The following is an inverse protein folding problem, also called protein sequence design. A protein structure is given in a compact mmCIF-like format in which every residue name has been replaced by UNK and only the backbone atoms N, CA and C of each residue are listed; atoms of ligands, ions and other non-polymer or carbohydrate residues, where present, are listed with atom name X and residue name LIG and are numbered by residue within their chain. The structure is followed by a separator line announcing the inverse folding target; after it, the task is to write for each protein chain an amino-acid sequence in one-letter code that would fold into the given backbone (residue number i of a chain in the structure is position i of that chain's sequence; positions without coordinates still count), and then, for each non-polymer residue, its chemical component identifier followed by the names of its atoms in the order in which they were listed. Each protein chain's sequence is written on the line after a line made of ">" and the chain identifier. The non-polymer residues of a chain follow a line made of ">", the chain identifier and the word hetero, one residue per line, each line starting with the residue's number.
data_IF_503803206420
#
_entry.id   IF_503803206420
#
_cell.length_a   1.000
_cell.length_b   1.000
_cell.length_c   1.000
_cell.angle_alpha   90.00
_cell.angle_beta   90.00
_cell.angle_gamma   90.00
#
_symmetry.space_group_name_H-M   'P 1'
#
loop_
_entity.id
_entity.type
_entity.pdbx_description
1 polymer ?
#
# COMPACT_ATOMS: atom_id res chain seq x y z
N UNK A 1 21.36 1.15 7.44
CA UNK A 1 22.07 -0.54 7.77
C UNK A 1 20.73 -0.80 7.62
N UNK A 2 19.98 -1.80 6.86
CA UNK A 2 18.59 -1.90 7.45
C UNK A 2 17.72 -2.18 8.89
N UNK A 3 17.46 -1.43 9.54
CA UNK A 3 16.68 -1.67 10.99
C UNK A 3 15.68 -2.97 10.57
N UNK A 4 15.26 -3.52 9.56
CA UNK A 4 14.53 -4.95 9.55
C UNK A 4 15.22 -6.17 9.71
N UNK A 5 14.99 -6.79 10.76
CA UNK A 5 14.97 -8.11 10.90
C UNK A 5 15.45 -8.80 9.55
N UNK A 6 16.55 -9.90 9.20
CA UNK A 6 16.37 -10.06 7.86
C UNK A 6 15.45 -10.89 7.45
N UNK A 7 14.73 -11.40 8.27
CA UNK A 7 13.47 -12.66 7.82
C UNK A 7 12.15 -11.20 7.19
N UNK A 8 12.55 -10.13 7.48
CA UNK A 8 11.49 -9.28 7.02
C UNK A 8 12.12 -8.40 5.90
N UNK A 9 13.36 -8.68 5.60
CA UNK A 9 13.96 -7.01 4.59
C UNK A 9 13.25 -7.65 3.40
N UNK A 10 13.02 -8.70 2.91
CA UNK A 10 12.77 -9.22 1.34
C UNK A 10 11.04 -9.17 1.73
N UNK A 11 9.98 -9.60 2.48
CA UNK A 11 9.06 -9.26 2.67
C UNK A 11 8.74 -7.75 2.37
N UNK A 12 9.33 -6.84 2.93
CA UNK A 12 9.35 -5.51 2.61
C UNK A 12 9.67 -4.37 1.72
N UNK A 13 10.91 -5.28 0.63
CA UNK A 13 11.22 -4.99 -0.65
C UNK A 13 9.67 -5.33 -1.98
N UNK A 14 9.59 -6.82 -1.50
CA UNK A 14 8.53 -6.91 -2.38
C UNK A 14 7.04 -5.90 -1.89
N UNK A 15 6.38 -5.54 -0.64
CA UNK A 15 5.50 -4.78 -0.53
C UNK A 15 6.11 -3.54 -0.83
N UNK A 16 6.61 -3.15 -1.00
CA UNK A 16 7.47 -1.21 -1.70
C UNK A 16 7.38 -1.73 -3.10
N UNK A 17 7.95 -2.70 -4.33
CA UNK A 17 7.32 -3.00 -5.01
C UNK A 17 5.72 -3.35 -5.93
N UNK A 18 5.28 -3.71 -4.99
CA UNK A 18 3.66 -3.99 -5.24
C UNK A 18 2.83 -2.65 -5.10
N UNK A 19 3.52 -2.04 -4.39
CA UNK A 19 2.81 -0.68 -3.97
C UNK A 19 2.98 0.42 -5.13
N UNK A 20 4.24 0.72 -5.61
CA UNK A 20 4.79 1.18 -6.96
C UNK A 20 4.22 0.55 -8.23
N UNK A 21 4.19 -0.50 -7.92
CA UNK A 21 3.23 -0.93 -9.54
C UNK A 21 1.65 -0.85 -9.44
N UNK A 22 1.27 -0.56 -8.55
CA UNK A 22 -0.02 0.23 -7.59
C UNK A 22 -0.37 1.23 -8.12
N UNK A 23 0.33 2.04 -7.85
CA UNK A 23 0.68 3.63 -8.22
C UNK A 23 1.08 4.04 -9.68
N UNK A 24 1.70 2.97 -10.69
CA UNK A 24 1.53 3.19 -12.05
C UNK A 24 1.02 3.14 -12.60
N UNK A 25 -0.26 2.22 -11.90
CA UNK A 25 -1.72 1.73 -12.57
C UNK A 25 -2.99 3.76 -11.90
N UNK A 26 -2.67 3.56 -10.96
CA UNK A 26 -3.29 5.02 -10.25
C UNK A 26 -2.75 6.19 -10.80
N UNK A 27 -1.82 7.12 -11.22
CA UNK A 27 -0.88 7.97 -11.65
C UNK A 27 -1.99 8.29 -12.89
N UNK A 28 -1.71 7.72 -14.18
CA UNK A 28 -2.57 7.77 -15.44
C UNK A 28 -3.86 7.93 -15.02
N UNK A 29 -4.76 7.19 -14.15
CA UNK A 29 -6.20 7.27 -14.00
C UNK A 29 -6.46 8.24 -13.39
N UNK A 30 -6.22 9.28 -12.98
CA UNK A 30 -6.16 10.84 -12.63
C UNK A 30 -6.91 11.65 -13.65
N UNK A 31 -6.19 11.28 -15.22
CA UNK A 31 -6.61 12.35 -15.91
C UNK A 31 -8.36 11.38 -16.73
N UNK A 32 -7.69 10.56 -16.75
CA UNK A 32 -8.97 9.74 -17.35
C UNK A 32 -9.28 8.06 -17.10
N UNK A 33 -10.09 8.31 -15.56
CA UNK A 33 -10.53 7.25 -15.09
C UNK A 33 -11.54 6.34 -15.81
N UNK A 34 -11.19 5.08 -15.95
CA UNK A 34 -11.70 3.84 -16.47
C UNK A 34 -12.13 2.55 -15.32
N UNK A 35 -13.16 2.12 -15.94
CA UNK A 35 -13.35 0.78 -15.36
C UNK A 35 -12.40 -0.17 -15.36
N UNK A 36 -11.56 -0.41 -16.33
CA UNK A 36 -10.05 -0.93 -16.14
C UNK A 36 -9.35 -0.47 -14.67
N UNK A 37 -8.81 0.61 -15.12
CA UNK A 37 -7.93 1.26 -13.85
C UNK A 37 -8.54 0.91 -12.38
N UNK A 38 -10.26 1.12 -12.29
CA UNK A 38 -10.59 0.81 -11.69
C UNK A 38 -10.21 -0.85 -10.39
N UNK A 39 -11.11 -1.83 -12.01
CA UNK A 39 -10.39 -3.52 -11.37
C UNK A 39 -9.13 -3.60 -11.05
N UNK A 40 -8.22 -3.18 -11.96
CA UNK A 40 -7.16 -3.20 -11.87
C UNK A 40 -6.27 -3.30 -10.45
N UNK A 41 -6.67 -1.45 -9.69
CA UNK A 41 -6.44 -0.94 -8.66
C UNK A 41 -7.03 -2.07 -7.37
N UNK A 42 -8.22 -2.91 -7.76
CA UNK A 42 -8.93 -3.32 -6.59
C UNK A 42 -7.78 -4.55 -6.67
N UNK A 43 -7.44 -5.08 -7.44
CA UNK A 43 -6.48 -6.34 -7.93
C UNK A 43 -5.00 -6.20 -7.03
N UNK A 44 -4.75 -5.39 -7.63
CA UNK A 44 -3.36 -5.21 -6.84
C UNK A 44 -3.46 -5.00 -5.55
N UNK A 45 -4.77 -3.89 -4.66
CA UNK A 45 -4.76 -3.45 -3.42
C UNK A 45 -4.95 -4.72 -2.78
N UNK A 46 -5.85 -5.85 -3.38
CA UNK A 46 -5.78 -7.61 -2.99
C UNK A 46 -4.78 -7.80 -2.44
N UNK A 47 -3.76 -7.96 -3.51
CA UNK A 47 -2.20 -8.73 -3.47
C UNK A 47 -1.51 -7.97 -2.39
N UNK A 48 -1.28 -6.77 -2.51
CA UNK A 48 -0.87 -6.05 -1.20
C UNK A 48 -0.97 -6.17 0.13
N UNK A 49 -2.87 -6.57 0.47
CA UNK A 49 -3.20 -6.61 1.54
C UNK A 49 -2.76 -7.82 1.98
N UNK A 50 -3.20 -9.10 1.06
CA UNK A 50 -2.62 -10.58 1.56
C UNK A 50 -0.94 -10.59 1.96
N UNK A 51 -0.08 -9.83 0.88
CA UNK A 51 0.75 -9.99 1.25
C UNK A 51 1.62 -9.40 2.58
N UNK A 52 0.83 -8.07 2.93
CA UNK A 52 1.39 -7.80 4.41
C UNK A 52 0.73 -8.60 5.45
N UNK A 53 -0.51 -9.19 5.51
CA UNK A 53 -0.76 -9.64 6.01
C UNK A 53 -0.32 -11.39 6.22
N UNK A 54 0.22 -11.97 5.35
CA UNK A 54 0.72 -13.55 4.93
C UNK A 54 2.63 -13.57 5.56
N UNK A 55 3.14 -12.11 4.52
CA UNK A 55 4.75 -12.15 4.80
C UNK A 55 5.02 -11.62 5.75
N UNK A 56 4.45 -10.24 6.30
CA UNK A 56 5.08 -9.17 7.05
C UNK A 56 4.21 -9.43 8.72
N UNK A 57 3.76 -9.58 8.92
CA UNK A 57 2.70 -9.80 10.35
C UNK A 57 2.84 -11.13 10.22
N UNK A 58 2.45 -12.04 9.85
CA UNK A 58 2.96 -13.50 10.38
C UNK A 58 4.53 -13.62 10.69
N UNK A 59 5.15 -13.39 10.00
CA UNK A 59 6.86 -13.50 10.31
C UNK A 59 6.78 -12.50 11.32
N UNK A 60 6.78 -10.77 11.68
CA UNK A 60 6.88 -10.83 12.95
C UNK A 60 6.04 -10.96 13.79
N UNK A 61 5.45 -11.90 13.83
CA UNK A 61 4.89 -12.47 15.20
C UNK A 61 5.67 -13.31 16.38
N UNK A 62 6.51 -14.03 15.17
CA UNK A 62 7.40 -14.59 15.75
C UNK A 62 8.82 -13.89 16.26
N UNK A 63 8.65 -12.75 15.88
CA UNK A 63 10.22 -11.92 15.99
C UNK A 63 10.21 -10.64 16.94
N UNK A 64 10.97 -10.62 17.64
CA UNK A 64 11.54 -9.25 18.83
C UNK A 64 11.63 -8.34 18.01
N UNK A 65 10.95 -7.26 17.13
CA UNK A 65 10.76 -6.11 16.68
C UNK A 65 11.58 -5.41 17.41
N UNK A 66 12.43 -4.30 16.74
CA UNK A 66 12.66 -2.99 17.22
C UNK A 66 11.39 -2.26 17.81
N UNK A 67 11.09 -0.98 18.59
CA UNK A 67 10.16 -0.22 18.66
C UNK A 67 10.15 0.89 17.26
N UNK A 68 10.83 1.29 16.94
CA UNK A 68 10.32 1.80 15.42
C UNK A 68 10.29 1.11 14.35
N UNK A 69 10.39 -0.20 14.08
CA UNK A 69 9.74 -1.26 13.02
C UNK A 69 8.33 -1.74 13.34
N UNK A 70 8.03 -1.79 14.96
CA UNK A 70 6.55 -1.97 15.29
C UNK A 70 5.80 -0.83 14.95
N UNK A 71 6.40 0.23 15.19
CA UNK A 71 5.51 1.75 15.52
C UNK A 71 4.85 1.96 13.46
N UNK A 72 5.73 1.61 12.27
CA UNK A 72 5.65 1.44 11.26
C UNK A 72 5.06 0.05 10.63
N UNK A 73 4.82 -0.34 11.27
CA UNK A 73 4.06 -1.52 10.78
C UNK A 73 2.71 -1.36 11.26
N UNK A 74 2.42 -0.37 12.43
CA UNK A 74 1.29 0.26 12.85
C UNK A 74 0.88 1.03 12.10
N UNK A 75 1.91 1.60 11.43
CA UNK A 75 1.15 3.37 10.86
C UNK A 75 0.84 2.42 8.99
N UNK A 76 1.64 1.55 9.02
CA UNK A 76 1.47 0.87 7.33
C UNK A 76 -0.32 0.08 7.50
N UNK A 77 -0.33 -0.90 8.72
CA UNK A 77 -1.76 -1.08 8.37
C UNK A 77 -2.74 -0.36 8.37
N UNK A 78 -2.40 0.86 9.62
CA UNK A 78 -3.90 1.85 9.19
C UNK A 78 -3.76 2.65 8.17
N UNK A 79 -2.40 2.64 7.18
CA UNK A 79 -2.77 3.13 5.93
C UNK A 79 -3.51 2.42 4.82
N UNK A 80 -3.36 1.02 4.47
CA UNK A 80 -3.64 -0.06 4.37
C UNK A 80 -5.19 0.22 4.43
N UNK A 81 -5.63 -0.08 5.50
CA UNK A 81 -7.46 -0.02 6.36
C UNK A 81 -7.50 1.43 5.28
N UNK A 82 -7.62 2.66 5.25
CA UNK A 82 -7.67 3.16 4.55
C UNK A 82 -7.99 3.56 3.16
N UNK A 83 -6.34 3.01 2.71
CA UNK A 83 -6.88 2.80 1.30
C UNK A 83 -7.97 1.93 0.66
N UNK A 84 -8.07 0.62 1.41
CA UNK A 84 -9.16 0.01 1.22
C UNK A 84 -10.17 0.77 1.06
N UNK A 85 -10.44 1.47 2.18
CA UNK A 85 -11.97 2.40 2.09
C UNK A 85 -11.65 3.68 0.75
N UNK A 86 -10.61 3.98 0.13
CA UNK A 86 -10.58 4.54 -0.77
C UNK A 86 -10.74 3.62 -2.16
N UNK A 87 -10.44 3.05 -2.31
CA UNK A 87 -10.67 1.71 -3.39
C UNK A 87 -12.00 1.15 -3.03
N UNK A 88 -12.85 0.89 -2.45
CA UNK A 88 -13.95 0.79 -2.45
C UNK A 88 -14.97 1.61 -2.78
N UNK A 89 -14.49 3.06 -2.30
CA UNK A 89 -15.54 4.53 -2.75
C UNK A 89 -15.18 4.53 -4.03
N UNK A 90 -13.90 4.46 -4.69
CA UNK A 90 -13.83 4.53 -6.26
C UNK A 90 -14.54 3.89 -7.09
N UNK A 91 -14.25 2.64 -6.53
CA UNK A 91 -15.99 1.15 -7.52
C UNK A 91 -17.55 1.29 -7.53
N UNK A 92 -17.48 2.37 -6.15
CA UNK A 92 -18.93 2.90 -6.32
C UNK A 92 -19.19 4.19 -6.82
N UNK A 93 -18.04 5.13 -7.57
CA UNK A 93 -17.92 6.50 -7.94
C UNK A 93 -18.71 6.45 -9.67
N UNK A 94 -19.55 7.46 -9.59
CA UNK A 94 -20.27 7.43 -10.71
C UNK A 94 -20.00 8.53 -11.40
N UNK A 95 -19.58 9.55 -10.97
CA UNK A 95 -19.37 10.79 -11.67
C UNK A 95 -17.71 11.12 -11.57
N UNK A 96 -17.33 11.43 -13.06
CA UNK A 96 -15.84 11.30 -12.85
C UNK A 96 -15.55 12.32 -11.69
N UNK A 97 -15.44 13.59 -11.84
CA UNK A 97 -15.01 14.15 -10.53
C UNK A 97 -14.57 13.45 -9.63
N UNK A 98 -15.88 12.69 -8.73
CA UNK A 98 -15.84 11.82 -7.79
C UNK A 98 -14.56 10.89 -7.93
N UNK A 99 -14.25 10.24 -9.07
CA UNK A 99 -13.44 9.03 -9.42
C UNK A 99 -12.07 9.38 -9.08
N UNK A 100 -11.84 10.94 -9.59
CA UNK A 100 -10.55 11.49 -9.61
C UNK A 100 -10.44 12.13 -8.38
N UNK A 101 -10.95 12.41 -7.79
CA UNK A 101 -10.67 12.87 -6.11
C UNK A 101 -10.43 11.80 -5.38
N UNK A 102 -11.29 10.26 -5.56
CA UNK A 102 -10.95 9.36 -4.96
C UNK A 102 -9.33 8.61 -5.17
N UNK A 103 -8.98 9.13 -6.65
CA UNK A 103 -7.86 8.25 -7.46
C UNK A 103 -6.80 9.51 -6.55
N UNK A 104 -7.00 10.66 -6.09
CA UNK A 104 -6.05 11.53 -5.65
C UNK A 104 -5.30 11.11 -4.52
N UNK A 105 -7.08 10.65 -3.37
CA UNK A 105 -6.76 9.98 -2.38
C UNK A 105 -5.78 8.43 -2.24
N UNK A 106 -6.24 7.94 -3.17
CA UNK A 106 -5.45 6.37 -3.43
C UNK A 106 -3.88 7.16 -3.49
N UNK A 107 -3.60 7.94 -4.59
CA UNK A 107 -2.10 8.23 -4.63
C UNK A 107 -1.71 8.65 -3.52
N UNK A 108 -1.97 9.73 -2.76
CA UNK A 108 -2.11 9.98 -1.67
C UNK A 108 -1.25 9.45 -0.70
N UNK A 109 -1.72 8.14 -1.13
CA UNK A 109 -2.06 6.64 0.12
C UNK A 109 -0.83 6.02 -0.05
N UNK A 110 -0.92 5.92 -1.03
CA UNK A 110 -0.09 5.34 -1.68
C UNK A 110 1.69 5.90 -1.62
N UNK A 111 1.99 7.38 -2.16
CA UNK A 111 2.97 7.64 -1.61
C UNK A 111 3.39 7.66 0.04
N UNK A 112 2.61 7.79 0.68
CA UNK A 112 3.00 7.51 2.14
C UNK A 112 3.79 6.05 2.92
N UNK A 113 2.30 5.10 2.06
CA UNK A 113 2.99 3.55 1.68
C UNK A 113 4.36 3.17 1.32
N UNK A 114 4.75 3.90 0.50
CA UNK A 114 6.40 4.10 -0.25
C UNK A 114 7.04 4.60 1.05
N UNK A 115 6.78 5.83 1.26
CA UNK A 115 7.71 6.57 2.72
C UNK A 115 8.00 5.60 4.03
N UNK A 116 6.71 5.19 4.32
CA UNK A 116 7.34 3.79 5.23
C UNK A 116 8.28 2.68 4.83
N UNK A 117 7.91 2.45 3.54
CA UNK A 117 8.51 1.31 3.56
C UNK A 117 10.37 1.40 2.63
N UNK A 118 10.86 2.47 2.37
CA UNK A 118 11.52 3.41 2.49
C UNK A 118 12.45 3.82 3.79
N UNK A 119 11.60 4.00 4.80
CA UNK A 119 12.02 4.56 6.07
C UNK A 119 12.48 3.26 6.63
N UNK A 120 12.47 2.06 6.68
CA UNK A 120 12.97 0.65 7.38
C UNK A 120 13.82 -0.04 6.51
N UNK A 121 13.70 0.29 5.08
CA UNK A 121 14.47 -0.67 4.33
C UNK A 121 15.86 0.33 4.00
N UNK A 122 16.01 1.71 4.58
CA UNK A 122 16.82 2.62 4.16
C UNK A 122 17.56 2.95 5.38
N UNK A 123 16.83 3.27 6.36
CA UNK A 123 17.02 3.22 8.01
C UNK A 123 18.53 2.02 8.59
#
# INVERSE_FOLDING_TARGET
>A
MSILPEPLHQPYVDLRQMLDAMQAIAQPALMAPSSLHTSALQKSFQAIQQHFQQQILATSAELELPSLVQSVQTEINRNLRLLSTDVAFLQSARQVATQQQRLQQVCDRLTKLLEFCDGVLQG
#
